data_IF_109701066549
#
_entry.id   IF_109701066549
#
_cell.length_a   1.000
_cell.length_b   1.000
_cell.length_c   1.000
_cell.angle_alpha   90.00
_cell.angle_beta   90.00
_cell.angle_gamma   90.00
#
_symmetry.space_group_name_H-M   'P 1'
#
loop_
_entity.id
_entity.type
_entity.pdbx_description
1 polymer ?
#
# COMPACT_ATOMS: atom_id res chain seq x y z
N UNK A 1 -3.68 -13.33 -12.67
CA UNK A 1 -4.39 -12.86 -11.11
C UNK A 1 -5.44 -11.24 -12.09
N UNK A 2 -6.39 -10.90 -12.13
CA UNK A 2 -6.85 -10.00 -12.72
C UNK A 2 -6.12 -8.72 -11.41
N UNK A 3 -5.93 -7.24 -12.20
CA UNK A 3 -5.55 -6.51 -11.65
C UNK A 3 -6.50 -4.98 -12.41
N UNK A 4 -6.81 -3.94 -11.60
CA UNK A 4 -7.66 -2.75 -12.19
C UNK A 4 -6.79 -1.78 -11.27
N UNK A 5 -6.69 -1.01 -11.84
CA UNK A 5 -6.44 0.89 -11.10
C UNK A 5 -7.58 0.92 -10.54
N UNK A 6 -7.79 2.36 -9.32
CA UNK A 6 -8.40 2.63 -8.81
C UNK A 6 -8.00 3.96 -7.90
N UNK A 7 -8.95 5.25 -7.84
CA UNK A 7 -8.48 6.51 -7.11
C UNK A 7 -9.16 5.74 -5.75
N UNK A 8 -8.44 5.90 -4.30
CA UNK A 8 -8.72 6.12 -2.94
C UNK A 8 -9.14 7.26 -2.68
N UNK A 9 -9.39 7.39 -1.56
CA UNK A 9 -9.35 7.84 -0.21
C UNK A 9 -8.49 7.84 0.90
N UNK A 10 -7.23 8.50 1.05
CA UNK A 10 -6.20 7.76 1.70
C UNK A 10 -6.55 7.99 3.04
N UNK A 11 -7.59 9.17 3.35
CA UNK A 11 -7.77 9.04 5.13
C UNK A 11 -8.85 8.07 5.86
N UNK A 12 -9.67 8.07 4.58
CA UNK A 12 -10.68 6.75 4.94
C UNK A 12 -10.87 5.04 4.41
N UNK A 13 -9.99 5.18 3.64
CA UNK A 13 -9.83 3.66 3.32
C UNK A 13 -8.46 2.85 3.80
N UNK A 14 -7.40 4.00 3.86
CA UNK A 14 -6.08 3.45 4.43
C UNK A 14 -6.28 4.17 6.14
N UNK A 15 -5.57 5.15 6.25
CA UNK A 15 -5.65 5.18 7.86
C UNK A 15 -6.72 5.17 8.65
N UNK A 16 -7.83 5.46 8.64
CA UNK A 16 -8.64 5.09 9.24
C UNK A 16 -9.29 3.68 9.66
N UNK A 17 -8.49 2.45 8.28
CA UNK A 17 -8.84 1.06 8.57
C UNK A 17 -7.57 0.34 9.24
N UNK A 18 -6.41 1.01 8.98
CA UNK A 18 -5.06 0.09 9.23
C UNK A 18 -4.83 0.46 10.24
N UNK A 19 -3.85 -0.97 10.55
CA UNK A 19 -3.69 -1.01 12.29
C UNK A 19 -2.03 -1.44 13.01
N UNK A 20 -1.70 -1.05 13.72
CA UNK A 20 -0.47 -1.23 14.09
C UNK A 20 0.56 -0.64 13.72
N UNK A 21 1.77 -0.79 13.39
CA UNK A 21 2.83 -0.24 13.61
C UNK A 21 3.05 1.15 12.15
N UNK A 22 2.65 0.77 11.12
CA UNK A 22 2.45 1.43 9.39
C UNK A 22 1.72 2.88 9.99
N UNK A 23 0.62 2.78 11.05
CA UNK A 23 -0.18 4.09 11.15
C UNK A 23 0.99 5.48 11.77
N UNK A 24 1.93 5.02 12.05
CA UNK A 24 2.82 5.67 12.66
C UNK A 24 3.79 6.38 11.10
N UNK A 25 3.38 6.31 10.19
CA UNK A 25 4.22 6.35 9.12
C UNK A 25 3.79 7.26 8.10
N UNK A 26 2.52 7.94 8.59
CA UNK A 26 1.42 8.66 8.01
C UNK A 26 1.64 10.39 8.50
N UNK A 27 1.84 11.02 7.82
CA UNK A 27 2.34 12.32 7.86
C UNK A 27 1.30 13.39 6.90
N UNK A 28 1.72 14.81 7.56
CA UNK A 28 1.18 15.73 6.40
C UNK A 28 2.76 16.19 5.61
N UNK A 29 2.24 16.49 4.47
CA UNK A 29 3.87 17.30 4.21
C UNK A 29 4.00 18.71 3.71
N UNK A 30 5.00 19.72 3.87
CA UNK A 30 5.19 20.50 3.58
C UNK A 30 4.05 21.58 3.01
N UNK A 31 3.46 20.66 1.72
CA UNK A 31 2.95 21.75 1.23
C UNK A 31 1.44 21.08 0.84
N UNK A 32 0.88 20.11 1.89
CA UNK A 32 -0.42 20.07 2.59
C UNK A 32 -1.53 19.18 1.98
N UNK A 33 -0.38 17.56 1.82
CA UNK A 33 -0.97 16.39 1.29
C UNK A 33 -0.59 15.48 2.10
N UNK A 34 -1.86 14.60 2.09
CA UNK A 34 -1.53 13.52 3.01
C UNK A 34 -0.69 12.46 2.59
N UNK A 35 0.38 11.79 3.31
CA UNK A 35 1.56 11.47 2.94
C UNK A 35 1.83 9.97 3.05
N UNK A 36 2.50 8.64 3.41
CA UNK A 36 2.60 7.80 4.19
C UNK A 36 3.63 7.11 3.12
N UNK A 37 4.82 6.41 3.86
CA UNK A 37 6.04 5.80 3.54
C UNK A 37 5.54 4.13 3.58
N UNK A 38 4.96 3.89 4.79
CA UNK A 38 4.94 1.93 5.12
C UNK A 38 6.36 1.55 6.02
N UNK A 39 6.16 0.38 5.40
CA UNK A 39 7.00 -0.61 6.39
C UNK A 39 7.79 -1.40 5.31
N UNK A 40 8.69 -1.86 4.92
CA UNK A 40 9.36 -2.37 3.48
C UNK A 40 10.65 -2.15 3.47
N UNK A 41 11.48 -3.02 3.02
CA UNK A 41 13.48 -3.08 2.81
C UNK A 41 13.52 -2.08 1.86
N UNK A 42 12.55 -1.56 0.59
CA UNK A 42 13.09 -0.51 -0.37
C UNK A 42 12.57 0.38 -0.42
N UNK A 43 13.20 1.51 -0.31
CA UNK A 43 12.45 2.84 -0.17
C UNK A 43 10.98 3.22 0.48
N UNK A 44 11.33 2.64 1.58
CA UNK A 44 9.87 3.09 2.51
C UNK A 44 10.23 4.09 3.85
N UNK A 45 10.95 5.22 3.56
CA UNK A 45 11.76 6.23 3.96
C UNK A 45 10.63 7.51 3.97
N UNK A 46 11.02 8.27 4.41
CA UNK A 46 10.45 9.96 3.91
C UNK A 46 10.66 10.25 2.84
N UNK A 47 11.98 9.85 2.38
CA UNK A 47 12.43 10.44 1.11
C UNK A 47 11.21 10.08 -0.41
N UNK A 48 10.82 9.02 0.10
CA UNK A 48 10.19 8.52 -0.98
C UNK A 48 8.88 7.91 -0.40
N UNK A 49 8.17 9.03 0.02
CA UNK A 49 6.58 8.91 0.93
C UNK A 49 5.87 8.77 -0.91
N UNK A 50 4.64 8.12 -0.54
CA UNK A 50 3.94 8.44 -1.08
C UNK A 50 3.06 9.18 -0.65
N UNK A 51 2.14 10.14 -1.54
CA UNK A 51 1.56 11.52 -1.17
C UNK A 51 0.47 11.60 -2.47
N UNK A 52 -0.79 12.03 -1.62
CA UNK A 52 -2.19 12.02 -2.57
C UNK A 52 -2.05 13.36 -3.15
N UNK A 53 -3.24 14.42 -3.24
CA UNK A 53 -3.20 15.47 -4.08
C UNK A 53 -4.95 16.13 -3.56
N UNK A 54 -5.24 15.99 -2.04
CA UNK A 54 -4.74 16.22 -0.87
C UNK A 54 -4.51 14.82 -0.65
N UNK A 55 -5.76 14.03 -0.56
CA UNK A 55 -5.57 12.63 0.23
C UNK A 55 -6.30 12.06 -0.81
N UNK A 56 -6.35 12.03 -2.02
CA UNK A 56 -6.59 10.91 -2.84
C UNK A 56 -5.39 10.65 -3.62
N UNK A 57 -5.35 8.88 -3.81
CA UNK A 57 -4.42 8.18 -4.47
C UNK A 57 -4.65 7.10 -5.21
N UNK A 58 -4.21 7.31 -6.64
CA UNK A 58 -4.33 6.07 -7.42
C UNK A 58 -3.41 5.07 -6.71
N UNK A 59 -4.31 3.42 -7.07
CA UNK A 59 -3.14 2.39 -7.16
C UNK A 59 -3.61 1.26 -7.66
N UNK A 60 -2.90 0.14 -7.85
CA UNK A 60 -3.62 -0.96 -8.68
C UNK A 60 -3.89 -2.40 -7.60
N UNK A 61 -5.18 -2.84 -7.78
CA UNK A 61 -5.91 -3.78 -7.22
C UNK A 61 -5.28 -5.21 -7.43
N UNK A 62 -4.77 -5.90 -7.26
CA UNK A 62 -5.24 -7.22 -7.75
C UNK A 62 -6.01 -8.42 -6.68
N UNK A 63 -6.50 -9.38 -7.70
CA UNK A 63 -7.78 -10.27 -6.75
C UNK A 63 -6.40 -11.44 -6.10
N UNK A 64 -6.56 -11.59 -5.03
CA UNK A 64 -5.85 -12.13 -4.14
C UNK A 64 -5.76 -13.75 -4.88
N UNK A 65 -4.59 -14.70 -4.76
CA UNK A 65 -4.21 -16.19 -5.56
C UNK A 65 -5.46 -16.92 -4.02
N UNK A 66 -5.28 -17.62 -4.23
CA UNK A 66 -6.36 -18.88 -3.11
C UNK A 66 -5.42 -18.93 -2.48
N UNK A 67 -5.44 -18.88 -1.13
CA UNK A 67 -4.57 -19.49 0.12
C UNK A 67 -4.05 -20.73 -0.26
N UNK A 68 -2.82 -20.78 0.01
CA UNK A 68 -1.96 -21.78 0.11
C UNK A 68 -2.64 -23.36 0.48
N UNK A 69 -3.37 -23.16 1.32
CA UNK A 69 -4.24 -24.57 2.18
C UNK A 69 -5.06 -25.08 1.28
N UNK A 70 -5.51 -24.25 0.22
CA UNK A 70 -6.79 -24.72 -0.74
C UNK A 70 -6.08 -25.37 -2.25
N UNK A 71 -5.28 -24.41 -2.39
CA UNK A 71 -4.40 -24.65 -3.78
C UNK A 71 -2.64 -24.05 -3.75
N UNK A 72 -1.96 -25.45 -3.77
CA UNK A 72 -0.35 -25.56 -3.11
C UNK A 72 -0.16 -24.94 -4.77
N UNK A 73 0.58 -23.54 -4.62
CA UNK A 73 1.71 -22.66 -5.61
C UNK A 73 2.81 -23.14 -5.88
N UNK A 74 3.46 -24.06 -6.61
CA UNK A 74 4.59 -24.37 -7.12
C UNK A 74 5.26 -23.19 -7.36
N UNK A 75 6.41 -22.90 -6.18
CA UNK A 75 7.92 -22.00 -5.96
C UNK A 75 8.57 -23.07 -6.88
N UNK A 76 9.01 -21.80 -8.37
CA UNK A 76 10.09 -22.52 -8.51
C UNK A 76 11.63 -22.46 -8.08
N UNK A 77 12.20 -23.77 -8.08
CA UNK A 77 13.66 -23.54 -7.92
C UNK A 77 14.08 -23.08 -8.61
N UNK A 78 14.29 -21.42 -8.18
CA UNK A 78 15.93 -20.74 -9.15
C UNK A 78 16.52 -21.72 -9.04
N UNK A 79 16.70 -22.62 -10.32
CA UNK A 79 17.91 -23.12 -10.72
C UNK A 79 19.53 -22.17 -10.94
#
# INVERSE_FOLDING_TARGET
MPVVGRVLNMTTEIYDVTEGDILKTFFVSPANNFCFHGKCSYYCDTGHAICGNPDMLEGSFAAFLPSSDIAERKVGILI
#
